data_IF_425752211049
#
_entry.id   IF_425752211049
#
_cell.length_a   1.000
_cell.length_b   1.000
_cell.length_c   1.000
_cell.angle_alpha   90.00
_cell.angle_beta   90.00
_cell.angle_gamma   90.00
#
_symmetry.space_group_name_H-M   'P 1'
#
loop_
_entity.id
_entity.type
_entity.pdbx_description
1 polymer ?
#
# COMPACT_ATOMS: atom_id res chain seq x y z
N UNK A 1 -52.71 -33.95 70.61
CA UNK A 1 -52.19 -34.72 69.37
C UNK A 1 -51.29 -33.29 68.49
N UNK A 2 -49.95 -34.06 68.36
CA UNK A 2 -49.25 -32.89 67.91
C UNK A 2 -48.82 -33.11 66.16
N UNK A 3 -49.11 -32.57 65.34
CA UNK A 3 -49.15 -32.26 64.11
C UNK A 3 -47.57 -32.46 63.11
N UNK A 4 -47.31 -33.29 63.01
CA UNK A 4 -45.69 -33.27 62.54
C UNK A 4 -46.18 -33.11 60.91
N UNK A 5 -45.69 -31.86 60.19
CA UNK A 5 -45.08 -31.58 58.86
C UNK A 5 -44.15 -32.32 58.21
N UNK A 6 -44.64 -32.78 57.22
CA UNK A 6 -43.47 -33.58 56.33
C UNK A 6 -43.23 -32.27 55.43
N UNK A 7 -41.80 -32.25 55.43
CA UNK A 7 -40.98 -31.24 54.77
C UNK A 7 -40.81 -32.00 53.16
N UNK A 8 -41.22 -32.35 51.99
CA UNK A 8 -40.42 -33.14 51.29
C UNK A 8 -39.54 -31.87 50.52
N UNK A 9 -38.12 -32.26 50.98
CA UNK A 9 -37.29 -31.02 49.92
C UNK A 9 -36.89 -31.85 48.33
N UNK A 10 -37.71 -31.10 47.83
CA UNK A 10 -37.17 -31.34 46.27
C UNK A 10 -35.54 -31.00 46.02
N UNK A 11 -34.55 -32.12 45.94
CA UNK A 11 -33.00 -31.52 45.54
C UNK A 11 -33.01 -31.31 44.65
N UNK A 12 -32.89 -30.27 44.16
CA UNK A 12 -32.77 -29.16 43.30
C UNK A 12 -31.35 -29.35 42.41
N UNK A 13 -30.18 -30.32 42.73
CA UNK A 13 -28.84 -30.63 42.53
C UNK A 13 -28.54 -31.19 41.28
N UNK A 14 -29.80 -31.86 40.81
CA UNK A 14 -29.47 -32.64 39.56
C UNK A 14 -29.62 -32.58 38.27
N UNK A 15 -30.39 -31.43 38.19
CA UNK A 15 -30.28 -30.34 36.80
C UNK A 15 -29.46 -28.96 36.83
N UNK A 16 -28.30 -29.08 37.33
CA UNK A 16 -27.32 -28.27 37.31
C UNK A 16 -26.08 -28.53 36.68
N UNK A 17 -25.74 -29.79 36.42
CA UNK A 17 -24.50 -30.21 35.60
C UNK A 17 -24.74 -30.20 34.15
N UNK A 18 -26.14 -30.66 33.62
CA UNK A 18 -26.04 -30.96 31.90
C UNK A 18 -26.45 -29.98 31.88
N UNK A 19 -26.55 -28.74 31.99
CA UNK A 19 -27.13 -27.30 31.35
C UNK A 19 -25.74 -26.48 31.59
N UNK A 20 -24.75 -26.94 32.33
CA UNK A 20 -23.00 -26.37 32.43
C UNK A 20 -22.50 -26.89 31.29
N UNK A 21 -22.42 -27.98 31.05
CA UNK A 21 -21.81 -28.87 29.93
C UNK A 21 -22.46 -28.79 28.71
N UNK A 22 -23.79 -28.38 28.00
CA UNK A 22 -23.83 -28.04 27.03
C UNK A 22 -23.46 -26.30 27.02
N UNK A 23 -23.47 -25.42 27.73
CA UNK A 23 -23.14 -24.26 27.48
C UNK A 23 -21.55 -24.10 27.44
N UNK A 24 -20.78 -25.03 27.81
CA UNK A 24 -19.56 -24.84 28.28
C UNK A 24 -19.03 -25.32 26.55
N UNK A 25 -19.49 -26.40 25.94
CA UNK A 25 -19.63 -27.12 24.90
C UNK A 25 -19.68 -26.19 23.60
N UNK A 26 -20.83 -25.44 23.52
CA UNK A 26 -21.00 -24.14 22.75
C UNK A 26 -20.30 -23.01 23.02
N UNK A 27 -19.48 -22.71 24.02
CA UNK A 27 -18.94 -21.88 24.27
C UNK A 27 -17.70 -22.30 24.07
N UNK A 28 -17.19 -23.38 23.92
CA UNK A 28 -15.80 -23.68 23.74
C UNK A 28 -15.76 -23.94 21.95
N UNK A 29 -17.03 -24.45 21.52
CA UNK A 29 -16.71 -24.39 20.00
C UNK A 29 -16.86 -22.95 18.94
N UNK A 30 -17.29 -21.91 19.57
CA UNK A 30 -17.68 -20.90 19.63
C UNK A 30 -16.53 -19.88 19.49
N UNK A 31 -15.63 -20.34 21.05
CA UNK A 31 -14.55 -19.80 20.37
C UNK A 31 -13.64 -20.66 19.74
N UNK A 32 -13.51 -21.82 19.73
CA UNK A 32 -12.89 -22.35 18.51
C UNK A 32 -13.03 -22.26 17.29
N UNK A 33 -13.99 -21.37 17.24
CA UNK A 33 -14.24 -21.07 15.48
C UNK A 33 -14.33 -19.76 15.57
N UNK A 34 -13.87 -18.89 16.44
CA UNK A 34 -13.43 -17.59 16.32
C UNK A 34 -11.96 -17.53 16.29
N UNK A 35 -11.18 -18.23 17.25
CA UNK A 35 -10.23 -18.40 16.92
C UNK A 35 -9.18 -19.08 15.70
N UNK A 36 -10.41 -19.93 14.97
CA UNK A 36 -10.06 -20.23 13.65
C UNK A 36 -9.93 -19.35 12.80
N UNK A 37 -10.72 -18.34 12.61
CA UNK A 37 -11.90 -17.57 11.78
C UNK A 37 -10.36 -16.43 12.20
N UNK A 38 -9.73 -15.93 13.13
CA UNK A 38 -9.00 -15.48 13.47
C UNK A 38 -7.52 -15.87 13.16
N UNK A 39 -7.08 -17.16 13.37
CA UNK A 39 -5.88 -17.09 13.16
C UNK A 39 -5.87 -17.40 11.09
N UNK A 40 -7.12 -17.63 10.22
CA UNK A 40 -6.84 -17.49 9.09
C UNK A 40 -7.31 -16.11 8.39
N UNK A 41 -7.82 -15.18 9.39
CA UNK A 41 -7.36 -14.24 9.04
C UNK A 41 -6.28 -13.04 9.22
N UNK A 42 -5.79 -13.80 10.19
CA UNK A 42 -3.97 -13.15 10.53
C UNK A 42 -3.67 -13.56 9.30
N UNK A 43 -3.66 -14.77 8.95
CA UNK A 43 -2.49 -15.58 7.55
C UNK A 43 -3.11 -14.72 6.43
N UNK A 44 -4.29 -14.56 5.93
CA UNK A 44 -4.59 -13.52 4.94
C UNK A 44 -3.93 -12.48 5.03
N UNK A 45 -4.06 -11.77 6.18
CA UNK A 45 -3.34 -9.97 6.54
C UNK A 45 -1.70 -10.19 6.11
N UNK A 46 -1.32 -11.15 6.95
CA UNK A 46 0.51 -11.97 6.68
C UNK A 46 0.86 -12.04 5.31
N UNK A 47 -0.08 -12.67 5.02
CA UNK A 47 0.13 -12.96 2.61
C UNK A 47 0.12 -11.68 2.10
N UNK A 48 -0.95 -10.59 2.17
CA UNK A 48 -1.48 -9.32 1.79
C UNK A 48 -0.03 -8.76 1.95
N UNK A 49 0.77 -8.25 3.45
CA UNK A 49 1.38 -7.44 3.62
C UNK A 49 2.90 -7.75 3.27
N UNK A 50 2.98 -9.36 3.26
CA UNK A 50 4.32 -9.50 2.63
C UNK A 50 4.35 -9.44 1.18
N UNK A 51 2.87 -9.59 0.21
CA UNK A 51 2.65 -8.92 -1.45
C UNK A 51 3.07 -7.38 -1.31
N UNK A 52 2.72 -6.40 -0.20
CA UNK A 52 3.15 -5.07 -0.15
C UNK A 52 4.23 -4.83 0.21
N UNK A 53 5.13 -5.49 0.80
CA UNK A 53 6.33 -5.85 0.95
C UNK A 53 7.61 -5.84 -0.43
N UNK A 54 6.92 -6.62 -0.70
CA UNK A 54 7.88 -7.53 -2.27
C UNK A 54 7.51 -6.18 -3.21
N UNK A 55 6.17 -5.84 -3.17
CA UNK A 55 6.49 -4.88 -4.42
C UNK A 55 6.87 -3.62 -4.05
N UNK A 56 6.95 -3.36 -3.01
CA UNK A 56 7.67 -1.98 -2.07
C UNK A 56 9.62 -1.96 -2.96
N UNK A 57 9.27 -3.26 -2.80
CA UNK A 57 11.04 -3.43 -3.08
C UNK A 57 11.58 -3.03 -4.57
N UNK A 58 10.18 -3.21 -5.49
CA UNK A 58 10.56 -2.81 -6.73
C UNK A 58 10.65 -1.37 -6.82
N UNK A 59 9.77 -0.57 -6.16
CA UNK A 59 9.62 0.83 -6.55
C UNK A 59 11.04 1.38 -6.76
N UNK A 60 12.19 1.48 -6.29
CA UNK A 60 13.26 2.13 -6.29
C UNK A 60 13.78 1.87 -7.98
N UNK A 61 13.79 0.45 -8.53
CA UNK A 61 14.55 0.20 -9.65
C UNK A 61 13.46 0.88 -10.92
N UNK A 62 11.94 0.77 -10.26
CA UNK A 62 11.15 1.61 -11.46
C UNK A 62 11.18 2.98 -11.33
N UNK A 63 11.45 3.76 -10.31
CA UNK A 63 11.40 5.22 -10.28
C UNK A 63 13.28 6.01 -10.98
N UNK A 64 13.98 4.87 -10.65
CA UNK A 64 15.26 4.89 -11.77
C UNK A 64 14.76 4.85 -13.13
N UNK A 65 14.04 4.02 -13.60
CA UNK A 65 13.29 3.78 -14.83
C UNK A 65 12.78 4.95 -15.16
N UNK A 66 12.06 5.65 -14.64
CA UNK A 66 11.24 7.03 -15.17
C UNK A 66 12.16 7.98 -14.85
N UNK A 67 13.19 8.15 -13.70
CA UNK A 67 13.94 9.03 -13.75
C UNK A 67 14.95 9.24 -15.09
N UNK A 68 15.65 8.02 -15.60
CA UNK A 68 16.61 7.67 -16.35
C UNK A 68 15.94 8.05 -17.79
N UNK A 69 14.59 7.55 -17.85
CA UNK A 69 14.05 7.71 -19.43
C UNK A 69 13.40 9.62 -19.36
N UNK A 70 12.93 10.21 -18.40
CA UNK A 70 12.69 11.51 -18.02
C UNK A 70 13.84 12.53 -18.45
N UNK A 71 15.29 11.98 -17.98
CA UNK A 71 16.39 12.83 -18.37
C UNK A 71 17.61 12.53 -19.44
N UNK A 72 17.16 11.69 -20.18
CA UNK A 72 17.81 11.64 -21.13
C UNK A 72 17.20 12.83 -22.51
N UNK A 73 18.48 13.30 -23.65
CA UNK A 73 18.49 13.97 -24.16
C UNK A 73 17.37 13.43 -24.82
N UNK A 74 16.57 13.99 -25.76
CA UNK A 74 15.48 13.89 -26.76
C UNK A 74 16.12 14.52 -27.87
N UNK A 75 16.72 13.41 -29.26
CA UNK A 75 16.53 14.38 -30.47
C UNK A 75 15.52 14.15 -31.44
N UNK A 76 15.26 14.57 -32.40
CA UNK A 76 14.02 14.56 -33.67
C UNK A 76 14.04 12.76 -34.04
N UNK A 77 15.11 12.23 -34.07
CA UNK A 77 15.37 11.02 -34.52
C UNK A 77 14.86 9.82 -33.66
N UNK A 78 14.94 10.11 -32.19
CA UNK A 78 14.36 9.34 -31.27
C UNK A 78 13.20 9.68 -30.27
N UNK A 79 12.63 10.52 -30.34
CA UNK A 79 11.42 11.75 -29.75
C UNK A 79 10.21 10.69 -29.82
N UNK A 80 9.67 9.54 -30.55
CA UNK A 80 9.04 9.24 -30.44
C UNK A 80 9.22 7.55 -29.62
N UNK A 81 10.31 6.88 -29.55
CA UNK A 81 11.16 5.73 -28.75
C UNK A 81 11.02 6.59 -28.02
N UNK A 82 11.55 7.51 -27.25
CA UNK A 82 11.93 7.82 -25.69
C UNK A 82 10.72 8.38 -25.29
N UNK A 83 9.52 8.96 -26.01
CA UNK A 83 8.03 9.09 -25.27
C UNK A 83 7.39 7.51 -24.68
N UNK A 84 7.59 6.62 -25.74
CA UNK A 84 7.25 5.17 -25.22
C UNK A 84 8.17 4.76 -23.74
N UNK A 85 9.09 4.75 -24.17
CA UNK A 85 10.17 4.05 -22.69
C UNK A 85 9.42 4.98 -22.01
N UNK A 86 9.26 6.17 -21.58
CA UNK A 86 9.09 7.40 -20.49
C UNK A 86 7.28 6.46 -20.24
N UNK A 87 6.82 6.45 -20.91
CA UNK A 87 5.52 5.58 -20.65
C UNK A 87 5.23 4.57 -19.91
N UNK A 88 6.15 3.69 -20.80
CA UNK A 88 5.85 2.01 -19.90
C UNK A 88 6.96 2.45 -18.74
N UNK A 89 7.69 3.39 -18.21
CA UNK A 89 8.65 2.91 -17.17
C UNK A 89 7.66 3.65 -16.35
N UNK A 90 6.58 5.11 -16.22
CA UNK A 90 5.51 5.39 -15.89
C UNK A 90 4.22 4.77 -15.17
N UNK A 91 3.84 4.18 -16.44
CA UNK A 91 2.69 3.00 -16.24
C UNK A 91 3.14 1.54 -15.25
N UNK A 92 4.55 1.43 -14.82
CA UNK A 92 4.99 0.70 -14.43
C UNK A 92 4.83 0.84 -13.11
N UNK A 93 5.52 2.04 -12.95
CA UNK A 93 6.01 2.72 -11.47
C UNK A 93 4.38 2.74 -10.80
N UNK A 94 3.44 3.86 -11.56
CA UNK A 94 1.83 3.68 -10.66
C UNK A 94 1.45 3.05 -10.68
N UNK A 95 1.41 1.86 -11.67
CA UNK A 95 0.77 0.53 -11.32
C UNK A 95 1.35 -0.33 -10.02
N UNK A 96 2.12 -0.53 -9.94
CA UNK A 96 3.03 -1.06 -8.35
C UNK A 96 2.20 -0.16 -7.13
N UNK A 97 2.33 1.31 -7.29
CA UNK A 97 1.90 2.19 -6.15
C UNK A 97 0.37 1.84 -6.32
N UNK A 98 -0.30 1.74 -7.59
CA UNK A 98 -1.72 1.65 -6.78
C UNK A 98 -2.30 -0.03 -6.48
N UNK A 99 -1.23 -1.20 -6.80
CA UNK A 99 -0.95 -2.02 -6.62
C UNK A 99 -1.12 -2.37 -4.63
N UNK A 100 -0.02 -1.49 -4.28
CA UNK A 100 -0.17 -1.04 -2.67
C UNK A 100 -1.25 -0.94 -2.51
N UNK A 101 -1.62 0.71 -2.61
CA UNK A 101 -2.72 1.67 -2.07
C UNK A 101 -4.07 0.45 -1.96
N UNK A 102 -4.11 -0.53 -3.15
CA UNK A 102 -5.06 -1.52 -3.13
C UNK A 102 -5.31 -2.51 -2.04
N UNK A 103 -3.76 -2.81 -2.00
CA UNK A 103 -3.53 -3.95 -0.75
C UNK A 103 -4.10 -3.33 0.74
N UNK A 104 -3.67 -2.27 1.04
CA UNK A 104 -3.43 -1.23 2.19
C UNK A 104 -5.15 -0.92 2.64
N UNK A 105 -6.00 -0.60 1.26
CA UNK A 105 -7.35 -0.03 1.45
C UNK A 105 -8.12 -1.49 1.72
N UNK A 106 -7.93 -2.45 0.86
CA UNK A 106 -8.75 -4.03 0.91
C UNK A 106 -8.03 -4.49 3.22
N UNK A 107 -7.28 -4.44 3.36
CA UNK A 107 -6.43 -5.73 3.98
C UNK A 107 -5.90 -5.19 5.60
N UNK A 108 -5.05 -3.49 5.36
CA UNK A 108 -4.27 -3.53 6.47
C UNK A 108 -4.70 -1.30 6.48
N UNK A 109 -5.36 -1.54 7.52
CA UNK A 109 -5.21 0.02 8.18
C UNK A 109 -4.31 0.61 8.43
N UNK A 110 -3.14 -0.37 9.64
CA UNK A 110 -2.30 0.36 9.89
C UNK A 110 -1.11 1.01 9.68
N UNK A 111 -1.38 0.67 8.01
CA UNK A 111 -0.09 1.30 7.23
C UNK A 111 -0.38 2.72 6.55
N UNK A 112 -1.73 2.74 6.52
CA UNK A 112 -2.68 3.88 5.63
C UNK A 112 -1.47 5.14 5.55
N UNK A 113 -1.02 5.45 6.72
CA UNK A 113 -0.68 7.16 6.34
C UNK A 113 1.48 6.77 5.79
N UNK A 114 1.67 5.54 5.61
CA UNK A 114 2.76 5.42 5.05
C UNK A 114 2.78 5.65 3.53
N UNK A 115 1.93 4.91 2.98
CA UNK A 115 0.89 4.36 1.82
C UNK A 115 0.66 5.41 1.40
N UNK A 116 0.05 6.65 1.91
CA UNK A 116 -0.22 7.91 1.49
C UNK A 116 0.67 9.11 1.35
N UNK A 117 1.60 8.90 2.23
CA UNK A 117 2.83 9.62 2.43
C UNK A 117 3.97 9.27 1.02
N UNK A 118 3.87 7.79 0.58
CA UNK A 118 4.55 7.31 -0.49
C UNK A 118 3.64 7.35 -1.94
N UNK A 119 2.26 7.55 -1.70
CA UNK A 119 1.49 7.96 -2.78
C UNK A 119 1.77 9.61 -3.31
N UNK A 120 2.08 10.16 -1.85
CA UNK A 120 1.78 11.92 -2.51
C UNK A 120 3.08 11.95 -3.24
N UNK A 121 4.51 11.56 -2.99
CA UNK A 121 5.93 11.93 -2.92
C UNK A 121 5.65 11.25 -4.05
N UNK A 122 5.83 9.83 -4.29
CA UNK A 122 5.30 9.07 -5.78
C UNK A 122 4.67 10.22 -7.35
N UNK A 123 3.31 11.16 -6.88
CA UNK A 123 2.90 12.23 -7.68
C UNK A 123 3.64 13.14 -7.85
N UNK A 124 4.74 13.70 -6.74
CA UNK A 124 5.49 15.44 -6.53
C UNK A 124 6.49 14.37 -7.81
N UNK A 125 7.36 13.23 -7.70
CA UNK A 125 8.13 12.90 -8.37
C UNK A 125 8.00 12.81 -9.88
N UNK A 126 6.67 12.17 -9.86
CA UNK A 126 6.15 12.03 -11.41
C UNK A 126 5.95 13.26 -11.99
N UNK A 127 5.73 14.41 -11.11
CA UNK A 127 5.56 15.75 -11.53
C UNK A 127 6.33 16.81 -12.18
N UNK A 128 7.50 16.23 -11.46
CA UNK A 128 8.75 16.75 -11.73
C UNK A 128 9.22 16.44 -12.98
N UNK A 129 9.35 14.85 -13.22
CA UNK A 129 9.43 13.99 -14.21
C UNK A 129 8.84 14.43 -15.71
N UNK A 130 7.85 14.88 -15.28
CA UNK A 130 6.86 15.28 -16.44
C UNK A 130 7.10 16.55 -17.09
N UNK A 131 7.75 17.27 -16.05
CA UNK A 131 8.21 18.81 -16.61
C UNK A 131 9.46 18.95 -16.80
N UNK A 132 10.31 17.75 -16.81
CA UNK A 132 11.73 18.16 -17.12
C UNK A 132 11.83 17.79 -18.29
N UNK A 133 10.83 16.33 -18.95
CA UNK A 133 10.44 16.09 -20.18
C UNK A 133 10.07 16.83 -21.56
N UNK A 134 9.18 17.74 -20.62
CA UNK A 134 8.77 19.03 -21.56
C UNK A 134 9.56 19.93 -21.31
N UNK A 135 10.57 20.35 -20.76
CA UNK A 135 11.26 21.56 -20.92
C UNK A 135 12.58 21.00 -21.99
N UNK A 136 13.15 19.33 -22.50
CA UNK A 136 13.94 18.98 -23.05
C UNK A 136 13.20 18.79 -24.57
N UNK A 137 11.49 18.79 -24.52
CA UNK A 137 11.10 19.08 -25.84
C UNK A 137 11.21 19.89 -26.20
N UNK A 138 10.91 21.28 -25.27
CA UNK A 138 10.79 22.40 -25.82
C UNK A 138 11.90 22.99 -26.71
N UNK A 139 12.96 23.07 -25.58
CA UNK A 139 14.42 23.64 -25.50
C UNK A 139 15.24 22.52 -27.24
N UNK A 140 14.66 21.90 -27.64
CA UNK A 140 15.06 20.88 -28.92
C UNK A 140 14.13 21.43 -30.12
N UNK A 141 13.25 22.23 -29.74
CA UNK A 141 11.63 22.34 -30.90
C UNK A 141 10.74 21.43 -31.57
N UNK A 142 11.05 20.47 -30.57
CA UNK A 142 9.95 19.41 -30.84
C UNK A 142 8.35 19.75 -30.33
N UNK A 143 7.45 18.70 -30.94
CA UNK A 143 5.82 19.35 -30.44
C UNK A 143 6.16 18.14 -29.36
N UNK A 144 5.04 18.73 -28.48
CA UNK A 144 4.31 18.00 -27.14
C UNK A 144 3.41 17.13 -27.46
N UNK A 145 3.80 15.75 -27.43
CA UNK A 145 2.67 14.88 -28.52
C UNK A 145 1.86 14.18 -26.54
N UNK A 146 0.22 14.36 -26.44
CA UNK A 146 -0.28 13.64 -25.82
C UNK A 146 -0.15 12.33 -26.04
N UNK A 147 -0.10 11.50 -25.81
CA UNK A 147 -0.50 11.30 -23.89
C UNK A 147 0.24 11.59 -22.95
N UNK A 148 1.86 12.06 -23.58
CA UNK A 148 2.95 12.21 -22.55
C UNK A 148 2.42 13.12 -21.33
N UNK A 149 1.52 14.08 -21.25
CA UNK A 149 1.44 14.46 -19.85
C UNK A 149 -0.57 14.82 -19.84
N UNK A 150 -0.57 14.39 -18.61
CA UNK A 150 -1.27 15.28 -17.22
C UNK A 150 -0.68 16.46 -16.95
N UNK A 151 -0.60 17.44 -17.22
CA UNK A 151 -0.55 18.56 -16.81
C UNK A 151 -1.03 19.45 -16.21
N UNK A 152 -0.84 19.56 -15.04
CA UNK A 152 -1.25 20.84 -14.11
C UNK A 152 -0.19 21.41 -13.33
N UNK A 153 0.17 22.00 -13.43
CA UNK A 153 0.85 22.98 -12.36
C UNK A 153 1.55 24.18 -12.72
N UNK A 154 1.11 25.18 -13.10
CA UNK A 154 1.50 26.38 -14.17
C UNK A 154 2.15 27.51 -13.48
N UNK A 155 2.53 27.19 -11.90
CA UNK A 155 2.65 28.24 -11.10
C UNK A 155 4.87 27.73 -10.97
N UNK A 156 4.98 26.90 -11.62
CA UNK A 156 6.98 26.99 -11.12
C UNK A 156 7.40 26.71 -12.57
N UNK A 157 7.88 27.52 -13.19
CA UNK A 157 8.61 27.58 -14.45
C UNK A 157 10.19 27.16 -13.99
N UNK A 158 10.78 26.12 -13.73
CA UNK A 158 12.04 25.73 -13.16
C UNK A 158 12.67 25.53 -14.50
N UNK A 159 14.06 26.07 -14.45
CA UNK A 159 15.14 26.18 -15.41
C UNK A 159 15.47 24.46 -15.61
N UNK A 160 16.33 24.10 -16.73
CA UNK A 160 16.45 23.00 -17.07
C UNK A 160 17.27 22.09 -16.24
N UNK A 161 18.01 22.94 -15.86
CA UNK A 161 19.01 22.29 -14.53
C UNK A 161 18.58 22.18 -13.22
N UNK A 162 17.79 23.35 -12.77
CA UNK A 162 16.97 22.94 -11.63
C UNK A 162 15.89 22.24 -11.59
N UNK A 163 15.20 21.53 -13.10
CA UNK A 163 14.22 20.76 -12.91
C UNK A 163 14.74 19.54 -12.88
N UNK A 164 16.28 19.20 -13.60
CA UNK A 164 16.80 17.60 -13.25
C UNK A 164 17.31 17.24 -11.92
N UNK A 165 17.48 18.61 -11.20
CA UNK A 165 18.16 18.40 -9.83
C UNK A 165 16.93 18.21 -8.69
N UNK A 166 15.83 18.76 -8.74
CA UNK A 166 14.36 18.56 -8.25
C UNK A 166 14.02 17.18 -8.52
N UNK A 167 13.69 16.57 -9.77
CA UNK A 167 13.57 15.63 -10.19
C UNK A 167 14.54 14.09 -9.54
N UNK A 168 15.78 14.78 -9.50
CA UNK A 168 16.43 13.24 -8.65
C UNK A 168 16.33 13.62 -7.27
N UNK A 169 16.78 14.82 -6.85
CA UNK A 169 16.13 15.10 -5.44
C UNK A 169 14.86 14.43 -4.35
N UNK A 170 13.75 14.57 -5.45
CA UNK A 170 12.37 13.71 -5.19
C UNK A 170 12.41 12.11 -5.45
N UNK A 171 13.07 11.74 -6.26
CA UNK A 171 13.26 10.41 -6.46
C UNK A 171 13.45 9.61 -5.20
N UNK A 172 15.17 9.99 -4.75
CA UNK A 172 15.23 9.86 -3.38
C UNK A 172 14.52 9.94 -2.08
N UNK A 173 14.22 10.96 -2.51
CA UNK A 173 12.94 11.64 -0.65
C UNK A 173 11.48 10.39 -1.02
N UNK A 174 11.46 10.09 -2.23
CA UNK A 174 10.61 8.97 -2.29
C UNK A 174 10.96 7.54 -2.12
N UNK A 175 12.30 6.96 -2.78
CA UNK A 175 13.01 5.84 -2.48
C UNK A 175 12.98 5.74 -0.59
N UNK A 176 13.38 6.95 0.52
CA UNK A 176 13.05 6.70 1.65
C UNK A 176 12.02 7.11 2.29
N UNK A 177 11.13 7.26 1.29
CA UNK A 177 9.44 7.18 2.01
C UNK A 177 9.34 5.21 1.93
N UNK A 178 9.29 4.67 0.72
CA UNK A 178 9.28 3.42 0.51
C UNK A 178 9.88 2.05 1.40
N UNK A 179 11.37 3.15 1.62
CA UNK A 179 11.89 1.92 2.94
C UNK A 179 11.14 2.70 4.35
N UNK A 180 10.73 3.67 4.43
CA UNK A 180 10.01 3.40 5.74
C UNK A 180 8.35 2.84 5.76
N UNK A 181 8.04 2.68 4.75
CA UNK A 181 6.74 1.96 4.05
C UNK A 181 7.55 0.32 4.86
N UNK A 182 8.32 0.29 4.06
CA UNK A 182 9.05 -1.53 4.49
C UNK A 182 8.84 -1.74 5.78
N UNK A 183 9.80 -1.19 6.39
CA UNK A 183 9.97 -0.77 8.35
C UNK A 183 8.40 -1.00 8.50
N UNK A 184 7.56 -0.29 8.19
CA UNK A 184 5.73 -0.08 9.06
C UNK A 184 5.59 -1.63 8.34
N UNK A 185 5.36 -2.15 7.81
CA UNK A 185 4.96 -3.75 7.05
C UNK A 185 5.68 -4.41 7.36
N UNK A 186 7.03 -4.45 8.14
CA UNK A 186 7.47 -5.80 8.86
C UNK A 186 7.11 -5.50 10.57
N UNK A 187 7.06 -4.16 10.91
CA UNK A 187 6.35 -4.50 12.07
C UNK A 187 4.84 -4.79 12.42
N UNK A 188 4.37 -4.51 11.70
CA UNK A 188 2.31 -4.84 11.36
C UNK A 188 2.91 -6.37 11.49
N UNK A 189 3.51 -6.91 10.22
CA UNK A 189 3.17 -7.93 10.30
C UNK A 189 4.47 -8.64 11.24
N UNK A 190 4.82 -8.59 12.09
CA UNK A 190 5.15 -8.98 13.53
C UNK A 190 3.89 -9.21 14.40
N UNK A 191 3.30 -8.28 14.38
CA UNK A 191 1.93 -8.11 15.55
C UNK A 191 0.78 -9.08 15.22
N UNK A 192 0.97 -9.53 13.64
CA UNK A 192 -0.20 -10.49 13.29
C UNK A 192 0.48 -12.43 13.42
N UNK A 193 1.63 -12.47 13.98
CA UNK A 193 2.41 -13.35 14.44
C UNK A 193 1.44 -14.39 15.32
#
# INVERSE_FOLDING_TARGET
MTFKRKITGIRLTGLGIPLLTVAASLGGVYMGQRMVAAGESNKVIREQLALAYNLTLSIPALALAVNTSAITTVSSADSGFRGAVYNDALKSYQGKITEIKTINALYVDDITEAVEGLSRCSEQFVNFAANHMLLERRDTGMPIVKPLMSYQNSNLKLERIESLNVTAYERVRCEFMGEQLNVKIAQVMKKHI
#
